data_IF_567432346031
#
_entry.id   IF_567432346031
#
_cell.length_a   1.000
_cell.length_b   1.000
_cell.length_c   1.000
_cell.angle_alpha   90.00
_cell.angle_beta   90.00
_cell.angle_gamma   90.00
#
_symmetry.space_group_name_H-M   'P 1'
#
loop_
_entity.id
_entity.type
_entity.pdbx_description
1 polymer ?
#
# COMPACT_ATOMS: atom_id res chain seq x y z
N UNK A 1 -22.09 0.69 8.06
CA UNK A 1 -21.83 -0.49 7.05
C UNK A 1 -20.35 -0.13 7.50
N UNK A 2 -19.51 0.66 7.79
CA UNK A 2 -18.43 1.18 8.27
C UNK A 2 -18.33 0.62 9.89
N UNK A 3 -18.83 0.67 10.71
CA UNK A 3 -18.93 0.13 11.96
C UNK A 3 -18.93 -1.27 11.90
N UNK A 4 -18.62 -2.01 11.20
CA UNK A 4 -18.60 -4.08 11.38
C UNK A 4 -17.68 -3.85 10.83
N UNK A 5 -16.14 -3.06 10.34
CA UNK A 5 -14.43 -3.23 10.26
C UNK A 5 -14.61 -2.75 11.11
N UNK A 6 -13.57 -2.82 12.23
CA UNK A 6 -12.70 -1.96 12.90
C UNK A 6 -11.34 -2.68 12.82
N UNK A 7 -10.64 -1.78 13.75
CA UNK A 7 -8.96 -1.75 13.61
C UNK A 7 -8.34 -2.99 13.54
N UNK A 8 -9.03 -3.96 14.30
CA UNK A 8 -8.53 -5.25 14.29
C UNK A 8 -8.62 -6.17 12.70
N UNK A 9 -9.39 -6.31 12.66
CA UNK A 9 -9.55 -6.71 10.83
C UNK A 9 -9.12 -6.02 10.17
N UNK A 10 -8.74 -4.65 10.05
CA UNK A 10 -8.24 -3.31 9.00
C UNK A 10 -6.60 -4.23 9.03
N UNK A 11 -6.21 -4.68 10.31
CA UNK A 11 -4.65 -4.32 10.41
C UNK A 11 -4.04 -6.05 10.56
N UNK A 12 -5.50 -6.89 10.35
CA UNK A 12 -5.37 -8.30 9.43
C UNK A 12 -5.47 -8.79 8.51
N UNK A 13 -6.04 -8.00 7.56
CA UNK A 13 -6.23 -8.17 6.24
C UNK A 13 -5.60 -7.18 5.50
N UNK A 14 -5.53 -5.77 5.86
CA UNK A 14 -5.24 -4.65 5.05
C UNK A 14 -3.55 -4.25 5.61
N UNK A 15 -2.48 -3.72 4.56
CA UNK A 15 -1.48 -2.67 4.90
C UNK A 15 -2.23 -1.36 5.20
N UNK A 16 -1.77 -1.24 6.19
CA UNK A 16 -2.39 -0.03 6.06
C UNK A 16 -1.19 1.06 7.26
N UNK A 17 -0.73 1.93 6.27
CA UNK A 17 0.42 2.91 6.70
C UNK A 17 -0.22 4.30 6.17
N UNK A 18 0.83 5.10 6.15
CA UNK A 18 1.27 6.30 5.96
C UNK A 18 1.98 6.16 4.31
N UNK A 19 1.50 6.96 3.54
CA UNK A 19 2.36 7.22 2.39
C UNK A 19 3.95 6.44 1.83
N UNK A 20 4.61 7.29 2.50
CA UNK A 20 6.23 7.39 3.19
C UNK A 20 6.39 5.82 3.32
N UNK A 21 5.77 5.48 4.22
CA UNK A 21 6.44 4.33 4.66
C UNK A 21 5.61 3.09 4.17
N UNK A 22 4.53 2.90 3.68
CA UNK A 22 3.37 1.94 2.93
C UNK A 22 4.51 0.56 2.05
N UNK A 23 5.55 1.36 0.98
CA UNK A 23 6.13 1.09 0.41
C UNK A 23 7.16 -0.36 1.42
N UNK A 24 7.55 0.09 2.16
CA UNK A 24 8.44 -0.49 3.79
C UNK A 24 6.93 -1.84 4.38
N UNK A 25 6.03 -1.46 4.38
CA UNK A 25 5.14 -2.16 4.99
C UNK A 25 4.68 -3.41 4.03
N UNK A 26 4.30 -2.94 2.31
CA UNK A 26 3.91 -4.13 1.54
C UNK A 26 5.20 -4.98 1.67
N UNK A 27 6.51 -4.42 1.54
CA UNK A 27 7.71 -5.45 1.12
C UNK A 27 7.44 -6.37 2.50
N UNK A 28 7.33 -5.80 3.83
CA UNK A 28 7.57 -6.82 5.22
C UNK A 28 6.82 -7.62 4.88
N UNK A 29 5.44 -7.42 4.54
CA UNK A 29 3.60 -7.86 5.13
C UNK A 29 4.02 -9.23 3.64
N UNK A 30 4.72 -9.06 2.70
CA UNK A 30 4.70 -9.62 1.28
C UNK A 30 6.05 -10.89 1.01
N UNK A 31 7.12 -10.78 2.24
CA UNK A 31 8.53 -10.55 1.90
C UNK A 31 8.52 -12.62 1.73
N UNK A 32 9.12 -13.09 0.40
CA UNK A 32 9.18 -14.13 0.61
C UNK A 32 7.85 -15.02 -0.27
N UNK A 33 6.58 -14.56 -0.09
CA UNK A 33 5.65 -15.23 -0.56
C UNK A 33 4.91 -14.56 -2.46
N UNK A 34 5.68 -13.10 -2.58
CA UNK A 34 5.03 -12.72 -3.98
C UNK A 34 6.53 -12.03 -4.63
N UNK A 35 6.35 -12.09 -6.05
CA UNK A 35 7.66 -11.63 -6.30
C UNK A 35 6.90 -10.21 -6.86
N UNK A 36 5.79 -9.85 -7.40
CA UNK A 36 5.69 -8.60 -8.03
C UNK A 36 3.85 -8.35 -7.29
N UNK A 37 3.84 -7.13 -6.90
CA UNK A 37 2.71 -6.15 -6.51
C UNK A 37 1.78 -5.54 -7.49
N UNK A 38 0.82 -5.69 -8.18
CA UNK A 38 -0.08 -4.23 -8.54
C UNK A 38 -1.00 -3.93 -8.17
N UNK A 39 -1.28 -2.59 -7.57
CA UNK A 39 -2.12 -2.00 -6.86
C UNK A 39 -3.56 -1.81 -7.77
N UNK A 40 -4.87 -2.45 -7.54
CA UNK A 40 -5.99 -2.55 -7.99
C UNK A 40 -6.63 -1.51 -7.77
N UNK A 41 -5.90 -0.81 -8.66
CA UNK A 41 -6.57 1.04 -8.58
C UNK A 41 -7.14 1.29 -10.22
N UNK A 42 -7.92 2.20 -10.59
CA UNK A 42 -8.46 3.16 -11.47
C UNK A 42 -7.37 3.91 -11.85
N UNK A 43 -6.18 3.75 -12.85
CA UNK A 43 -5.61 4.81 -13.06
C UNK A 43 -5.60 6.13 -14.14
N UNK A 44 -5.84 7.27 -13.48
CA UNK A 44 -6.42 8.72 -14.01
C UNK A 44 -5.17 9.47 -13.87
N UNK A 45 -4.28 10.01 -15.47
CA UNK A 45 -3.05 10.73 -14.80
C UNK A 45 -3.62 12.01 -14.08
N UNK A 46 -2.89 11.86 -13.27
CA UNK A 46 -3.12 13.95 -12.80
C UNK A 46 -3.67 13.60 -11.16
N UNK A 47 -4.49 12.71 -10.86
CA UNK A 47 -4.90 12.20 -9.94
C UNK A 47 -4.47 11.97 -8.54
N UNK A 48 -3.76 11.44 -8.68
CA UNK A 48 -2.79 10.41 -7.19
C UNK A 48 -0.93 10.76 -7.78
N UNK A 49 -0.82 11.75 -8.69
CA UNK A 49 0.47 11.65 -9.18
C UNK A 49 1.61 11.59 -8.01
N UNK A 50 0.94 12.64 -7.09
CA UNK A 50 1.86 12.81 -5.83
C UNK A 50 2.39 11.32 -4.78
N UNK A 51 1.05 10.50 -4.45
CA UNK A 51 1.33 9.49 -3.98
C UNK A 51 1.76 8.09 -5.14
N UNK A 52 1.85 8.36 -6.22
CA UNK A 52 2.14 7.49 -6.95
C UNK A 52 3.52 6.94 -7.05
N UNK A 53 4.33 9.29 -6.92
CA UNK A 53 5.62 9.28 -6.62
C UNK A 53 6.29 8.95 -5.46
N UNK A 54 5.96 9.19 -4.52
CA UNK A 54 6.47 8.94 -3.13
C UNK A 54 6.27 7.06 -3.32
N UNK A 55 5.04 6.47 -3.53
CA UNK A 55 5.45 4.88 -3.59
C UNK A 55 6.34 4.46 -4.10
N UNK A 56 6.57 4.65 -5.67
CA UNK A 56 7.36 4.33 -6.49
C UNK A 56 8.80 4.94 -5.71
N UNK A 57 8.64 6.19 -5.39
CA UNK A 57 10.62 6.26 -4.80
C UNK A 57 10.58 5.73 -3.80
N UNK A 58 10.19 5.47 -2.62
CA UNK A 58 10.11 4.64 -1.73
C UNK A 58 10.26 3.18 -1.95
N UNK A 59 9.40 2.58 -2.89
CA UNK A 59 10.04 1.46 -3.37
C UNK A 59 11.12 0.80 -3.83
N UNK A 60 11.84 1.33 -4.44
CA UNK A 60 13.32 1.52 -4.87
C UNK A 60 14.39 2.33 -3.76
N UNK A 61 14.08 2.70 -2.74
CA UNK A 61 14.78 2.62 -1.54
C UNK A 61 15.12 1.27 -0.69
N UNK A 62 13.75 1.29 -0.60
CA UNK A 62 13.72 -0.01 0.24
C UNK A 62 14.36 -1.46 -0.48
#
# INVERSE_FOLDING_TARGET
MSDLVDDEMLATFAVVEKPDALAGAIKKRYAGLVDRITPYWSFHPGDDDDFWRVLVDEWRRT
#
